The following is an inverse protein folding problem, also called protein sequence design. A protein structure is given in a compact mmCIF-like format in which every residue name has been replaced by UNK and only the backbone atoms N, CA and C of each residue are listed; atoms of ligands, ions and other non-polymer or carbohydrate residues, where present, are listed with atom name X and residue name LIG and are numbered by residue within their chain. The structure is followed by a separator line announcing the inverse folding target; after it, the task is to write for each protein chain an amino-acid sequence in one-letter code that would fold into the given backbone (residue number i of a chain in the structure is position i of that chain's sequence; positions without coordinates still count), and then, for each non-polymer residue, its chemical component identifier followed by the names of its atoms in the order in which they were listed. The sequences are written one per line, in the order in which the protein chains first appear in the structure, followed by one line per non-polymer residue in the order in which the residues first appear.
data_IF_186776752398
#
_entry.id   IF_186776752398
#
_cell.length_a   1.000
_cell.length_b   1.000
_cell.length_c   1.000
_cell.angle_alpha   90.00
_cell.angle_beta   90.00
_cell.angle_gamma   90.00
#
_symmetry.space_group_name_H-M   'P 1'
#
loop_
_entity.id
_entity.type
_entity.pdbx_description
1 polymer ?
#
# COMPACT_ATOMS: atom_id res chain seq x y z
N UNK A 1 7.13 -23.30 -8.33
CA UNK A 1 8.33 -23.01 -7.40
C UNK A 1 8.51 -21.48 -7.50
N UNK A 2 7.39 -20.50 -6.64
CA UNK A 2 7.83 -18.93 -7.10
C UNK A 2 9.12 -18.40 -6.61
N UNK A 3 9.89 -18.20 -7.48
CA UNK A 3 11.28 -17.47 -6.74
C UNK A 3 11.67 -16.76 -5.38
N UNK A 4 12.27 -17.34 -4.51
CA UNK A 4 11.94 -16.68 -2.98
C UNK A 4 13.08 -15.80 -2.99
N UNK A 5 13.96 -15.78 -4.48
CA UNK A 5 15.11 -14.50 -4.62
C UNK A 5 14.39 -12.81 -4.69
N UNK A 6 13.58 -12.78 -4.85
CA UNK A 6 13.27 -10.87 -4.94
C UNK A 6 12.83 -10.96 -3.02
N UNK A 7 13.63 -11.07 -2.69
CA UNK A 7 14.35 -10.25 -1.11
C UNK A 7 13.96 -9.07 -1.41
N UNK A 8 12.74 -8.40 -0.78
CA UNK A 8 13.62 -7.15 0.30
C UNK A 8 13.38 -6.24 -0.92
N UNK A 9 13.07 -5.70 -2.21
CA UNK A 9 13.06 -4.77 -3.04
C UNK A 9 11.87 -3.60 -3.12
N UNK A 10 10.44 -3.89 -2.50
CA UNK A 10 9.89 -3.06 -2.65
C UNK A 10 9.66 -2.04 -1.94
N UNK A 11 10.29 -1.49 -1.25
CA UNK A 11 10.24 -0.47 -0.32
C UNK A 11 11.67 1.06 -0.52
N UNK A 12 12.61 0.04 -1.13
CA UNK A 12 13.82 1.03 -1.18
C UNK A 12 13.63 1.74 -2.71
N UNK A 13 13.00 1.81 -3.39
CA UNK A 13 12.66 2.41 -4.69
C UNK A 13 11.23 3.65 -4.41
N UNK A 14 10.81 3.39 -2.99
CA UNK A 14 9.28 4.30 -2.66
C UNK A 14 9.81 5.83 -3.43
N UNK A 15 10.99 6.42 -2.47
CA UNK A 15 10.93 7.57 -3.41
C UNK A 15 10.30 7.90 -4.99
N UNK A 16 11.63 7.22 -5.93
CA UNK A 16 11.27 7.14 -6.97
C UNK A 16 10.03 6.49 -7.59
N UNK A 17 9.34 6.06 -6.93
CA UNK A 17 7.59 5.80 -7.30
C UNK A 17 6.88 7.06 -7.08
N UNK A 18 7.47 8.10 -5.50
CA UNK A 18 6.50 8.82 -5.44
C UNK A 18 6.99 10.50 -6.29
N UNK A 19 8.19 10.62 -6.54
CA UNK A 19 8.23 11.35 -7.35
C UNK A 19 7.89 10.90 -8.82
N UNK A 20 7.58 9.71 -9.56
CA UNK A 20 7.13 8.82 -11.00
C UNK A 20 5.72 9.70 -10.75
N UNK A 21 5.04 9.06 -9.69
CA UNK A 21 3.44 9.38 -9.97
C UNK A 21 3.66 10.92 -9.91
N UNK A 22 3.96 12.13 -9.07
CA UNK A 22 3.85 13.32 -9.37
C UNK A 22 4.10 13.85 -10.80
N UNK A 23 5.31 13.51 -11.12
CA UNK A 23 5.75 13.50 -12.85
C UNK A 23 4.46 13.31 -13.43
N UNK A 24 3.75 12.21 -13.74
CA UNK A 24 2.86 11.57 -14.24
C UNK A 24 1.39 12.35 -13.82
N UNK A 25 1.28 12.79 -12.87
CA UNK A 25 -0.18 13.67 -12.29
C UNK A 25 0.66 15.08 -12.52
N UNK A 26 1.61 15.25 -12.51
CA UNK A 26 1.83 16.83 -13.54
C UNK A 26 1.68 17.37 -14.49
N UNK A 27 2.12 16.47 -15.21
CA UNK A 27 1.90 16.64 -16.55
C UNK A 27 0.46 15.94 -17.12
N UNK A 28 -0.67 15.15 -16.24
CA UNK A 28 -1.64 15.06 -16.87
C UNK A 28 -2.38 16.68 -16.13
N UNK A 29 -2.29 17.24 -15.14
CA UNK A 29 -2.37 19.11 -15.13
C UNK A 29 -2.21 19.63 -15.97
N UNK A 30 -0.96 19.84 -16.43
CA UNK A 30 -0.27 20.52 -17.80
C UNK A 30 -1.10 20.09 -18.85
N UNK A 31 -1.60 18.85 -19.08
CA UNK A 31 -2.25 18.40 -20.71
C UNK A 31 -3.95 19.29 -20.23
N UNK A 32 -4.71 19.28 -18.92
CA UNK A 32 -5.26 20.10 -18.92
C UNK A 32 -5.59 21.84 -18.88
N UNK A 33 -4.26 22.16 -19.04
CA UNK A 33 -4.47 23.52 -18.77
C UNK A 33 -3.66 24.21 -17.59
N UNK A 34 -3.27 23.20 -16.20
CA UNK A 34 -3.42 23.69 -14.97
C UNK A 34 -1.65 23.77 -14.73
N UNK A 35 -1.74 24.37 -13.54
CA UNK A 35 -0.14 24.92 -13.22
C UNK A 35 -0.08 23.97 -12.03
N UNK A 36 0.64 22.57 -12.00
CA UNK A 36 0.85 21.41 -10.48
C UNK A 36 1.28 22.72 -9.63
N UNK A 37 2.70 23.30 -10.03
CA UNK A 37 3.14 24.35 -8.57
C UNK A 37 2.04 24.79 -8.14
N UNK A 38 1.11 25.44 -8.49
CA UNK A 38 0.15 26.68 -7.66
C UNK A 38 -0.94 25.52 -7.62
N UNK A 39 -1.33 23.99 -8.11
CA UNK A 39 -2.75 23.66 -7.48
C UNK A 39 -2.28 22.39 -6.97
N UNK A 40 -1.41 22.04 -6.90
CA UNK A 40 -0.68 20.62 -6.25
C UNK A 40 0.82 20.65 -6.01
N UNK A 41 1.46 21.31 -5.92
CA UNK A 41 2.95 21.21 -5.49
C UNK A 41 3.43 19.61 -4.68
N UNK A 42 4.32 19.65 -4.92
CA UNK A 42 5.28 17.82 -4.69
C UNK A 42 5.43 18.47 -3.15
N UNK A 43 5.63 19.34 -2.72
CA UNK A 43 5.16 19.69 -1.12
C UNK A 43 3.87 18.87 -0.55
N UNK A 44 3.05 19.53 -0.93
CA UNK A 44 1.49 18.97 -0.81
C UNK A 44 1.43 17.62 -0.90
N UNK A 45 1.90 17.12 -2.37
CA UNK A 45 1.77 15.73 -2.09
C UNK A 45 2.56 14.81 -0.59
N UNK A 46 3.90 15.64 -0.30
CA UNK A 46 4.11 14.78 0.67
C UNK A 46 4.08 15.11 1.84
N UNK A 47 3.13 16.45 2.60
CA UNK A 47 2.22 16.46 3.58
C UNK A 47 0.86 15.48 3.25
N UNK A 48 0.24 15.59 2.38
CA UNK A 48 -0.77 14.59 2.15
C UNK A 48 -0.44 13.20 2.66
N UNK A 49 0.69 12.66 1.94
CA UNK A 49 0.83 11.46 2.31
C UNK A 49 1.29 11.05 3.22
N UNK A 50 2.23 12.19 4.49
CA UNK A 50 3.02 11.85 5.83
C UNK A 50 0.99 11.76 6.51
N UNK A 51 0.23 13.01 6.35
CA UNK A 51 -0.98 12.85 6.91
C UNK A 51 -2.15 11.79 6.60
N UNK A 52 -1.99 11.10 5.51
CA UNK A 52 -3.14 9.70 5.03
C UNK A 52 -2.51 8.54 5.35
N UNK A 53 -1.14 8.01 5.45
CA UNK A 53 -0.42 7.22 5.26
C UNK A 53 -0.73 6.29 6.33
N UNK A 54 -1.30 6.26 7.66
CA UNK A 54 -1.66 5.74 8.41
C UNK A 54 -3.01 4.64 7.70
N UNK A 55 -3.78 4.95 6.92
CA UNK A 55 -4.75 4.18 6.23
C UNK A 55 -3.93 3.48 5.32
N UNK A 56 -3.11 3.67 4.56
CA UNK A 56 -2.36 2.70 3.71
C UNK A 56 -1.63 1.67 4.83
N UNK A 57 -1.16 2.11 5.96
CA UNK A 57 -0.56 1.08 7.11
C UNK A 57 -1.64 0.07 7.39
N UNK A 58 -2.92 0.76 7.56
CA UNK A 58 -4.00 -0.08 8.49
C UNK A 58 -4.45 -1.19 7.25
N UNK A 59 -4.51 -0.87 6.08
CA UNK A 59 -4.75 -1.35 5.27
C UNK A 59 -3.93 -2.36 4.22
N UNK A 60 -2.48 -2.19 4.76
CA UNK A 60 -1.26 -3.07 4.39
C UNK A 60 -1.51 -4.69 5.58
N UNK A 61 -1.85 -4.17 6.88
CA UNK A 61 -2.31 -5.39 7.52
C UNK A 61 -3.20 -6.52 7.10
N UNK A 62 -4.31 -5.86 6.34
CA UNK A 62 -5.53 -7.14 5.99
C UNK A 62 -5.41 -7.14 4.12
N UNK A 63 -4.58 -6.49 3.44
CA UNK A 63 -4.00 -6.70 2.24
C UNK A 63 -3.05 -7.91 1.92
N UNK A 64 -2.09 -7.85 3.24
CA UNK A 64 -0.92 -8.93 3.01
C UNK A 64 -1.40 -10.08 3.60
N UNK A 65 -2.68 -10.12 4.44
CA UNK A 65 -3.14 -11.64 4.75
C UNK A 65 -3.76 -12.28 3.72
N UNK A 66 -4.48 -11.15 2.85
CA UNK A 66 -4.94 -11.75 1.45
C UNK A 66 -4.18 -12.69 0.82
N UNK A 67 -3.37 -11.38 0.46
CA UNK A 67 -1.95 -12.06 -0.41
C UNK A 67 -1.57 -13.53 -0.04
N UNK A 68 -1.39 -13.52 1.28
CA UNK A 68 -0.55 -14.96 1.41
C UNK A 68 -1.12 -15.92 2.20
N UNK A 69 -2.59 -15.43 2.29
CA UNK A 69 -3.53 -16.76 2.53
C UNK A 69 -3.59 -18.21 1.43
N UNK A 70 -4.05 -18.77 2.50
CA UNK A 70 -4.48 -20.45 1.22
C UNK A 70 -5.62 -19.52 0.04
N UNK A 71 -6.03 -20.06 -1.10
CA UNK A 71 -6.42 -19.83 -1.73
C UNK A 71 -7.93 -20.27 -0.88
N UNK A 72 -8.03 -21.42 -0.74
CA UNK A 72 -8.99 -22.35 0.20
C UNK A 72 -9.75 -21.61 1.62
N UNK A 73 -8.81 -20.48 2.40
CA UNK A 73 -8.87 -19.78 3.73
C UNK A 73 -9.27 -18.13 2.97
N UNK A 74 -9.48 -17.82 2.00
CA UNK A 74 -9.05 -15.90 0.97
C UNK A 74 -11.30 -16.16 1.52
N UNK A 75 -11.45 -14.90 1.63
CA UNK A 75 -13.11 -14.54 1.54
C UNK A 75 -13.29 -14.53 0.32
N UNK A 76 -14.80 -14.82 -0.15
CA UNK A 76 -15.17 -14.51 -1.38
C UNK A 76 -15.75 -12.83 -1.26
N UNK A 77 -15.58 -12.22 -2.65
CA UNK A 77 -16.10 -10.88 -3.00
C UNK A 77 -17.57 -11.23 -2.10
N UNK A 78 -18.38 -12.08 -2.83
CA UNK A 78 -19.83 -12.55 -2.25
C UNK A 78 -19.97 -12.06 -1.09
N UNK A 79 -19.30 -12.08 -0.12
CA UNK A 79 -19.46 -12.36 1.01
C UNK A 79 -19.48 -10.93 1.89
N UNK A 80 -18.93 -10.31 0.97
CA UNK A 80 -18.52 -8.78 1.52
C UNK A 80 -20.30 -8.15 1.26
N UNK A 81 -21.12 -8.52 0.04
CA UNK A 81 -22.04 -8.03 -0.40
C UNK A 81 -23.40 -8.46 0.44
N UNK A 82 -23.01 -9.33 1.43
CA UNK A 82 -24.27 -9.89 2.02
C UNK A 82 -24.18 -9.30 3.74
N UNK A 83 -23.62 -7.93 3.63
CA UNK A 83 -23.57 -7.19 5.18
C UNK A 83 -22.84 -7.77 6.14
N UNK A 84 -22.01 -8.85 6.24
CA UNK A 84 -20.61 -9.26 6.74
C UNK A 84 -20.00 -8.16 7.35
N UNK A 85 -19.51 -7.97 8.49
CA UNK A 85 -18.61 -6.83 8.82
C UNK A 85 -16.96 -6.38 8.38
N UNK A 86 -16.95 -5.54 7.75
CA UNK A 86 -15.23 -5.54 6.81
C UNK A 86 -14.47 -5.90 7.60
N UNK A 87 -14.58 -5.95 9.45
CA UNK A 87 -13.75 -6.67 9.95
C UNK A 87 -13.47 -8.33 9.76
N UNK A 88 -14.07 -9.31 9.22
CA UNK A 88 -14.16 -10.08 8.74
C UNK A 88 -13.31 -10.68 7.63
N UNK A 89 -13.55 -9.60 6.70
CA UNK A 89 -12.65 -9.80 5.41
C UNK A 89 -11.48 -9.18 5.99
N UNK A 90 -11.43 -7.91 6.81
CA UNK A 90 -10.08 -7.87 7.37
C UNK A 90 -8.73 -8.57 7.96
N UNK A 91 -9.65 -9.83 8.47
CA UNK A 91 -9.28 -10.99 9.25
C UNK A 91 -9.27 -11.97 8.86
N UNK A 92 -8.21 -12.60 7.67
CA UNK A 92 -7.64 -14.19 7.21
C UNK A 92 -7.22 -14.95 8.49
N UNK A 93 -7.29 -15.83 8.73
CA UNK A 93 -6.62 -16.64 9.40
C UNK A 93 -5.29 -17.38 8.57
N UNK A 94 -4.39 -16.89 9.24
CA UNK A 94 -3.19 -17.69 8.39
C UNK A 94 -2.28 -19.01 8.99
N UNK A 95 -2.49 -19.85 7.97
CA UNK A 95 -1.89 -20.79 8.95
C UNK A 95 -0.38 -20.62 8.75
N UNK A 96 0.47 -19.72 7.75
CA UNK A 96 1.50 -19.85 7.62
C UNK A 96 2.12 -18.02 7.73
N UNK A 97 2.54 -17.81 8.95
CA UNK A 97 2.25 -16.25 9.01
C UNK A 97 4.07 -15.99 8.83
N UNK A 98 5.07 -16.21 8.75
CA UNK A 98 6.35 -16.35 8.29
C UNK A 98 6.30 -15.02 7.44
N UNK A 99 5.62 -15.62 5.93
CA UNK A 99 6.00 -14.70 5.20
C UNK A 99 4.87 -13.52 5.52
N UNK A 100 3.52 -13.86 5.95
CA UNK A 100 3.16 -12.14 6.48
C UNK A 100 4.28 -11.70 7.11
N UNK A 101 4.57 -12.07 7.84
CA UNK A 101 5.63 -11.19 8.75
C UNK A 101 6.77 -10.68 7.95
N UNK A 102 7.77 -11.52 6.63
CA UNK A 102 8.64 -11.06 5.71
C UNK A 102 7.98 -9.57 4.98
N UNK A 103 6.71 -9.81 4.66
CA UNK A 103 6.30 -8.96 3.37
C UNK A 103 5.99 -7.17 4.33
N UNK A 104 5.17 -7.57 5.95
CA UNK A 104 4.65 -6.50 6.62
C UNK A 104 6.07 -5.64 7.35
N UNK A 105 6.76 -6.55 7.64
CA UNK A 105 8.40 -5.88 8.32
C UNK A 105 8.72 -4.75 7.17
N UNK A 106 8.63 -4.35 6.25
CA UNK A 106 9.68 -3.46 5.48
C UNK A 106 8.49 -2.44 5.88
N UNK A 107 6.76 -2.57 5.91
CA UNK A 107 6.28 -1.34 5.35
C UNK A 107 5.89 -0.58 6.72
N UNK A 108 5.87 -1.45 8.04
CA UNK A 108 6.29 -1.11 9.15
C UNK A 108 7.56 -0.10 9.00
N UNK A 109 8.54 -0.63 9.29
CA UNK A 109 9.94 0.16 9.48
C UNK A 109 9.92 1.60 8.73
N UNK A 110 8.76 1.36 6.74
CA UNK A 110 9.13 2.51 6.11
C UNK A 110 8.58 3.65 7.00
N UNK A 111 7.05 3.25 7.81
CA UNK A 111 5.88 4.13 7.92
C UNK A 111 6.69 4.60 9.16
N UNK A 112 7.45 4.37 10.20
CA UNK A 112 8.07 4.51 11.21
C UNK A 112 9.32 5.11 11.36
N UNK A 113 9.81 5.34 9.34
CA UNK A 113 11.08 6.14 9.11
C UNK A 113 11.45 7.51 9.57
N UNK A 114 12.53 7.82 10.34
CA UNK A 114 12.49 9.54 10.35
C UNK A 114 12.42 10.02 9.17
N UNK A 115 12.64 9.17 8.02
CA UNK A 115 12.89 9.92 6.31
C UNK A 115 11.17 10.29 5.84
N UNK A 116 9.95 9.22 6.80
CA UNK A 116 8.53 9.13 6.81
C UNK A 116 8.31 10.34 7.50
#
# INVERSE_FOLDING_TARGET
MIDLHRRNEGLEHFEELLVTYYNSFSDFLKSLGGDPEKLFPFSALRVHWRKYSLFGLISALSILRFMVCDKEDAPELADLAEGQNMGDFLYVNLKNRDLYYERLRPVVRHYFSPKF
#
